data_IF_055732663156
#
_entry.id   IF_055732663156
#
_cell.length_a   1.000
_cell.length_b   1.000
_cell.length_c   1.000
_cell.angle_alpha   90.00
_cell.angle_beta   90.00
_cell.angle_gamma   90.00
#
_symmetry.space_group_name_H-M   'P 1'
#
loop_
_entity.id
_entity.type
_entity.pdbx_description
1 polymer ?
#
# COMPACT_ATOMS: atom_id res chain seq x y z
N UNK A 1 54.75 37.44 -14.43
CA UNK A 1 53.29 37.65 -14.54
C UNK A 1 52.91 36.49 -14.88
N UNK A 2 52.51 34.97 -14.14
CA UNK A 2 51.65 33.90 -14.85
C UNK A 2 49.99 34.30 -14.53
N UNK A 3 49.32 34.12 -15.11
CA UNK A 3 47.94 33.99 -14.63
C UNK A 3 47.60 32.57 -14.79
N UNK A 4 46.48 32.23 -13.57
CA UNK A 4 46.13 31.47 -13.40
C UNK A 4 45.10 31.62 -14.10
N UNK A 5 44.22 30.99 -15.13
CA UNK A 5 42.96 30.80 -15.25
C UNK A 5 42.36 29.07 -14.54
N UNK A 6 41.43 29.78 -13.67
CA UNK A 6 40.29 29.01 -12.65
C UNK A 6 39.27 28.69 -13.20
N UNK A 7 39.06 27.70 -14.02
CA UNK A 7 38.26 26.87 -14.49
C UNK A 7 36.99 26.73 -13.87
N UNK A 8 36.15 27.03 -13.79
CA UNK A 8 34.94 26.75 -12.60
C UNK A 8 34.33 25.72 -13.54
N UNK A 9 34.32 24.20 -12.99
CA UNK A 9 33.30 23.26 -13.94
C UNK A 9 31.96 23.00 -12.82
N UNK A 10 30.96 23.47 -13.94
CA UNK A 10 29.84 23.98 -13.30
C UNK A 10 29.40 22.52 -13.48
N UNK A 11 29.13 21.27 -12.78
CA UNK A 11 28.37 20.05 -12.47
C UNK A 11 26.50 20.56 -12.44
N UNK A 12 26.11 20.28 -12.99
CA UNK A 12 24.71 19.86 -13.54
C UNK A 12 24.40 18.72 -13.00
N UNK A 13 23.75 18.72 -11.49
CA UNK A 13 22.97 17.78 -11.39
C UNK A 13 21.87 16.93 -11.75
N UNK A 14 21.86 16.07 -12.47
CA UNK A 14 20.68 15.61 -12.92
C UNK A 14 20.18 15.02 -12.02
N UNK A 15 19.04 15.42 -11.38
CA UNK A 15 18.19 14.78 -10.35
C UNK A 15 17.66 13.26 -11.30
N UNK A 16 17.08 12.49 -10.94
CA UNK A 16 16.25 11.31 -11.77
C UNK A 16 14.89 11.91 -11.64
N UNK A 17 14.28 12.31 -12.83
CA UNK A 17 12.45 12.58 -12.56
C UNK A 17 11.86 11.95 -12.48
N UNK A 18 11.43 11.16 -11.27
CA UNK A 18 10.99 10.55 -9.99
C UNK A 18 9.46 10.84 -11.58
N UNK A 19 9.33 9.54 -12.02
CA UNK A 19 7.44 9.73 -12.77
C UNK A 19 6.83 8.79 -12.00
N UNK A 20 5.50 10.01 -12.11
CA UNK A 20 4.33 10.00 -11.31
C UNK A 20 3.31 9.84 -11.93
N UNK A 21 2.63 8.22 -11.66
CA UNK A 21 1.23 8.79 -12.21
C UNK A 21 0.06 9.16 -11.45
N UNK A 22 -0.90 10.49 -12.31
CA UNK A 22 -1.76 11.30 -11.39
C UNK A 22 -2.97 10.20 -11.03
N UNK A 23 -3.36 9.80 -10.17
CA UNK A 23 -4.69 9.08 -9.93
C UNK A 23 -5.50 9.88 -8.82
N UNK A 24 -6.98 10.58 -9.29
CA UNK A 24 -7.81 10.94 -8.88
C UNK A 24 -7.05 11.93 -7.56
N UNK A 25 -6.19 13.07 -8.36
CA UNK A 25 -5.45 14.16 -7.50
C UNK A 25 -4.20 13.63 -7.03
N UNK A 26 -3.94 12.01 -6.84
CA UNK A 26 -3.01 11.70 -6.02
C UNK A 26 -1.79 11.14 -6.96
N UNK A 27 -0.62 12.00 -6.74
CA UNK A 27 0.60 11.59 -7.35
C UNK A 27 1.06 9.87 -6.82
N UNK A 28 1.08 8.97 -7.99
CA UNK A 28 1.61 7.78 -7.44
C UNK A 28 2.52 7.37 -7.86
N UNK A 29 4.29 7.31 -6.91
CA UNK A 29 5.05 7.06 -7.62
C UNK A 29 5.39 5.67 -7.87
N UNK A 30 5.75 5.98 -9.25
CA UNK A 30 6.50 4.65 -9.97
C UNK A 30 7.16 3.79 -8.92
N UNK A 31 7.71 3.53 -7.88
CA UNK A 31 8.37 3.14 -7.18
C UNK A 31 8.25 3.25 -5.82
N UNK A 32 8.16 2.30 -4.42
CA UNK A 32 8.37 2.32 -3.24
C UNK A 32 9.38 1.56 -2.93
N UNK A 33 9.96 2.33 -1.58
CA UNK A 33 11.27 2.16 -0.96
C UNK A 33 10.81 1.12 0.46
N UNK A 34 10.95 -0.34 -0.08
CA UNK A 34 10.82 -1.43 1.57
C UNK A 34 12.36 -0.96 1.78
N UNK A 35 12.42 -1.55 3.41
CA UNK A 35 13.82 -1.56 4.24
C UNK A 35 15.17 -2.03 2.94
N UNK A 36 14.63 -3.01 2.29
CA UNK A 36 16.25 -3.72 1.75
C UNK A 36 16.16 -3.26 0.28
N UNK A 37 15.16 -2.98 -0.01
CA UNK A 37 14.91 -2.86 -1.71
C UNK A 37 13.69 -2.14 -2.16
N UNK A 38 13.56 -2.06 -3.25
CA UNK A 38 13.16 -1.14 -4.15
C UNK A 38 11.91 -1.81 -4.83
N UNK A 39 10.77 -1.34 -5.32
CA UNK A 39 9.33 -2.22 -4.75
C UNK A 39 8.96 -1.28 -6.40
N UNK A 40 8.01 -1.53 -7.41
CA UNK A 40 7.82 -1.19 -8.53
C UNK A 40 6.38 -1.48 -8.43
N UNK A 41 5.88 -0.34 -9.14
CA UNK A 41 4.24 -0.62 -9.22
C UNK A 41 3.81 -1.26 -9.59
N UNK A 42 2.98 -2.38 -9.61
CA UNK A 42 2.49 -3.33 -10.17
C UNK A 42 0.89 -2.93 -10.65
N UNK A 43 0.28 -1.74 -10.36
CA UNK A 43 -1.04 -1.01 -10.22
C UNK A 43 -1.92 -0.32 -9.37
N UNK A 44 -2.45 0.41 -9.84
CA UNK A 44 -3.53 1.27 -9.12
C UNK A 44 -4.66 1.71 -9.74
N UNK A 45 -5.42 1.63 -8.49
CA UNK A 45 -6.87 2.04 -8.82
C UNK A 45 -7.72 2.71 -7.74
N UNK A 46 -8.73 2.95 -7.14
CA UNK A 46 -9.56 3.98 -6.32
C UNK A 46 -10.79 2.82 -6.09
N UNK A 47 -10.26 3.02 -4.59
CA UNK A 47 -12.15 2.43 -3.94
C UNK A 47 -13.06 3.40 -3.91
N UNK A 48 -14.08 3.37 -4.46
CA UNK A 48 -15.42 3.78 -4.25
C UNK A 48 -16.29 2.59 -3.71
N UNK A 49 -17.12 3.85 -2.92
CA UNK A 49 -18.54 3.51 -1.97
C UNK A 49 -19.43 5.09 -2.22
N UNK A 50 -20.44 3.86 -2.44
CA UNK A 50 -22.14 5.31 -2.59
C UNK A 50 -21.47 5.98 -3.76
N UNK A 51 -20.64 5.73 -4.97
CA UNK A 51 -20.42 6.78 -6.13
C UNK A 51 -19.15 7.75 -5.82
N UNK A 52 -18.85 7.94 -4.18
CA UNK A 52 -18.01 8.44 -4.04
C UNK A 52 -16.32 7.91 -3.30
N UNK A 53 -15.19 8.68 -4.48
CA UNK A 53 -14.31 8.12 -4.03
C UNK A 53 -13.70 7.55 -2.47
N UNK A 54 -13.21 7.01 -2.11
CA UNK A 54 -12.95 6.72 -0.83
C UNK A 54 -11.30 6.88 -0.60
N UNK A 55 -10.58 6.24 -1.44
CA UNK A 55 -9.13 5.81 -1.24
C UNK A 55 -8.23 5.69 -2.58
N UNK A 56 -7.18 5.56 -2.90
CA UNK A 56 -6.32 5.63 -4.49
C UNK A 56 -5.76 4.32 -3.74
N UNK A 57 -5.33 2.99 -3.78
CA UNK A 57 -5.09 2.00 -3.62
C UNK A 57 -3.99 1.69 -4.73
N UNK A 58 -2.73 1.56 -4.70
CA UNK A 58 -1.16 1.28 -4.82
C UNK A 58 -0.61 0.18 -4.65
N UNK A 59 -0.41 -0.66 -5.55
CA UNK A 59 0.29 -2.70 -5.24
C UNK A 59 1.58 -2.15 -5.75
N UNK A 60 2.77 -2.54 -4.99
CA UNK A 60 3.99 -2.62 -5.11
C UNK A 60 4.61 -3.74 -5.06
N UNK A 61 5.38 -4.39 -6.13
CA UNK A 61 5.99 -5.74 -5.62
C UNK A 61 7.23 -5.54 -6.42
N UNK A 62 8.57 -6.67 -6.08
CA UNK A 62 9.86 -6.74 -6.44
C UNK A 62 10.05 -6.76 -8.10
N UNK A 63 8.92 -7.10 -9.09
CA UNK A 63 8.37 -7.05 -10.39
C UNK A 63 7.15 -7.30 -10.58
N UNK A 64 6.52 -6.91 -11.59
CA UNK A 64 5.22 -6.43 -11.65
C UNK A 64 4.57 -8.59 -12.18
N UNK A 65 3.55 -8.51 -11.47
CA UNK A 65 2.39 -9.48 -11.92
C UNK A 65 1.50 -9.53 -11.87
N UNK A 66 0.26 -10.24 -12.67
CA UNK A 66 -1.04 -9.91 -12.50
C UNK A 66 -1.58 -11.14 -12.32
N UNK A 67 -0.79 -12.22 -11.92
CA UNK A 67 -1.45 -13.36 -10.85
C UNK A 67 -1.97 -13.10 -9.39
N UNK A 68 -2.91 -12.93 -8.98
CA UNK A 68 -3.77 -12.41 -7.74
C UNK A 68 -3.26 -13.46 -6.84
N UNK A 69 -3.15 -14.82 -7.27
CA UNK A 69 -3.22 -16.00 -5.98
C UNK A 69 -1.57 -15.74 -6.01
N UNK A 70 -0.50 -15.95 -6.95
CA UNK A 70 0.86 -15.84 -6.94
C UNK A 70 1.07 -15.14 -5.74
N UNK A 71 1.30 -13.45 -5.98
CA UNK A 71 0.98 -12.46 -5.18
C UNK A 71 0.65 -12.27 -3.66
N UNK A 72 -0.96 -12.83 -3.43
CA UNK A 72 -1.03 -13.51 -2.21
C UNK A 72 0.04 -14.14 -1.67
N UNK A 73 0.15 -15.75 -2.07
CA UNK A 73 0.56 -17.09 -1.95
C UNK A 73 2.61 -16.02 -1.29
N UNK A 74 3.22 -15.62 -2.34
CA UNK A 74 4.09 -15.21 -1.82
C UNK A 74 4.70 -14.89 -0.71
N UNK A 75 5.95 -15.53 -0.55
CA UNK A 75 6.38 -14.77 0.64
C UNK A 75 7.82 -13.98 0.54
N UNK A 76 7.51 -12.81 -0.42
CA UNK A 76 8.54 -12.18 -0.92
C UNK A 76 8.26 -10.28 -0.74
N UNK A 77 8.87 -9.30 -0.14
CA UNK A 77 8.50 -8.20 -0.13
C UNK A 77 6.98 -6.95 -0.76
N UNK A 78 6.48 -6.79 -0.06
CA UNK A 78 5.85 -5.93 -0.94
C UNK A 78 4.78 -5.08 -0.25
N UNK A 79 4.28 -4.27 -0.54
CA UNK A 79 3.41 -3.24 -0.29
C UNK A 79 1.79 -2.74 -0.77
N UNK A 80 1.26 -2.20 -0.30
CA UNK A 80 -0.03 -1.67 -0.31
C UNK A 80 0.12 -0.49 0.16
N UNK A 81 -0.11 0.91 -0.58
CA UNK A 81 -0.67 1.96 -0.04
C UNK A 81 -1.73 2.46 -0.54
N UNK A 82 -2.06 2.88 0.44
CA UNK A 82 -3.63 3.93 0.75
C UNK A 82 -3.40 4.83 0.62
N UNK A 83 -3.91 5.76 0.35
CA UNK A 83 -4.31 7.36 0.13
C UNK A 83 -5.21 7.46 0.57
N UNK A 84 -5.80 8.60 1.38
CA UNK A 84 -7.53 8.70 1.27
C UNK A 84 -7.47 10.03 0.76
N UNK A 85 -8.97 10.11 -0.01
CA UNK A 85 -9.47 11.10 -0.66
C UNK A 85 -10.54 11.42 -0.10
N UNK A 86 -11.24 11.28 0.56
CA UNK A 86 -12.44 11.50 1.09
C UNK A 86 -12.64 11.71 2.86
N UNK A 87 -13.22 12.56 3.18
CA UNK A 87 -13.01 13.26 4.68
C UNK A 87 -14.81 12.47 5.28
N UNK A 88 -15.49 11.09 4.14
CA UNK A 88 -16.21 10.06 4.43
C UNK A 88 -15.61 9.05 5.89
N UNK A 89 -14.36 8.84 5.98
CA UNK A 89 -13.17 8.24 6.52
C UNK A 89 -13.84 8.77 8.10
N UNK A 90 -13.68 7.62 9.04
CA UNK A 90 -13.26 7.68 10.44
C UNK A 90 -12.90 6.48 11.00
N UNK A 91 -12.20 6.31 12.45
CA UNK A 91 -11.79 5.19 12.74
C UNK A 91 -12.75 4.07 12.74
N UNK A 92 -14.06 4.63 13.00
CA UNK A 92 -15.13 3.33 13.18
C UNK A 92 -15.18 2.61 11.33
N UNK A 93 -16.12 3.16 10.70
CA UNK A 93 -15.78 3.14 9.69
C UNK A 93 -14.33 2.17 8.54
N UNK A 94 -13.31 2.43 8.81
CA UNK A 94 -12.03 2.24 8.88
C UNK A 94 -12.24 0.66 9.67
N UNK A 95 -11.98 0.69 10.86
CA UNK A 95 -12.24 -0.82 11.61
C UNK A 95 -13.20 -1.52 11.12
N UNK A 96 -14.67 -1.36 10.66
CA UNK A 96 -15.56 -2.05 10.15
C UNK A 96 -15.18 -2.37 9.14
N UNK A 97 -14.83 -1.68 7.87
CA UNK A 97 -14.70 -2.38 6.63
C UNK A 97 -13.18 -3.19 6.55
N UNK A 98 -12.27 -2.99 7.15
CA UNK A 98 -11.10 -3.86 7.66
C UNK A 98 -11.42 -5.22 8.22
N UNK A 99 -12.64 -5.31 8.91
CA UNK A 99 -13.17 -6.68 9.49
C UNK A 99 -13.85 -7.04 8.41
N UNK A 100 -14.64 -6.77 7.38
CA UNK A 100 -15.72 -6.98 6.47
C UNK A 100 -14.22 -7.80 5.73
N UNK A 101 -13.61 -6.96 5.04
CA UNK A 101 -12.24 -7.14 3.97
C UNK A 101 -11.56 -8.45 4.60
N UNK A 102 -11.82 -8.62 5.83
CA UNK A 102 -10.92 -10.51 6.57
C UNK A 102 -11.94 -11.02 6.29
N UNK A 103 -13.21 -11.09 7.03
CA UNK A 103 -14.18 -12.24 6.16
C UNK A 103 -14.44 -12.64 5.16
N UNK A 104 -14.42 -11.60 4.00
CA UNK A 104 -14.28 -12.03 2.70
C UNK A 104 -13.14 -12.72 2.40
N UNK A 105 -11.64 -12.36 2.21
CA UNK A 105 -10.48 -12.84 1.87
C UNK A 105 -10.47 -14.14 2.77
N UNK A 106 -10.73 -14.49 3.63
CA UNK A 106 -11.40 -15.81 4.36
C UNK A 106 -12.28 -16.44 4.16
N UNK A 107 -12.93 -16.26 3.37
CA UNK A 107 -14.36 -17.34 3.16
C UNK A 107 -14.86 -17.31 4.54
N UNK A 108 -15.00 -16.26 5.58
CA UNK A 108 -15.42 -16.31 6.54
C UNK A 108 -14.89 -16.86 7.92
N UNK A 109 -13.66 -17.96 7.52
CA UNK A 109 -12.69 -18.10 8.61
C UNK A 109 -11.23 -17.01 9.41
N UNK A 110 -12.28 -15.82 10.11
CA UNK A 110 -11.33 -15.24 10.80
C UNK A 110 -10.48 -15.96 11.91
N UNK A 111 -10.94 -16.47 12.62
CA UNK A 111 -10.86 -17.00 13.83
C UNK A 111 -9.35 -17.52 13.95
N UNK A 112 -8.64 -18.33 12.89
CA UNK A 112 -6.90 -18.32 13.15
C UNK A 112 -6.16 -17.36 12.84
N UNK A 113 -6.43 -15.90 12.72
CA UNK A 113 -5.74 -14.55 12.71
C UNK A 113 -6.26 -13.60 13.27
N UNK A 114 -7.54 -13.72 14.08
CA UNK A 114 -8.35 -13.08 14.91
C UNK A 114 -7.27 -11.81 15.93
N UNK A 115 -6.70 -12.60 16.49
CA UNK A 115 -5.49 -11.48 17.52
C UNK A 115 -4.76 -10.15 16.59
N UNK A 116 -4.39 -10.97 15.44
CA UNK A 116 -3.70 -10.22 14.29
C UNK A 116 -4.10 -9.18 13.78
N UNK A 117 -5.72 -9.28 13.48
CA UNK A 117 -6.82 -8.86 13.03
C UNK A 117 -6.77 -7.71 13.81
N UNK A 118 -7.31 -7.80 15.13
CA UNK A 118 -6.87 -6.55 16.41
C UNK A 118 -6.06 -5.51 16.28
N UNK A 119 -4.54 -6.41 16.58
CA UNK A 119 -3.50 -5.44 16.58
C UNK A 119 -3.52 -4.91 15.17
N UNK A 120 -3.83 -5.11 14.06
CA UNK A 120 -3.86 -4.20 13.12
C UNK A 120 -4.80 -3.33 12.73
N UNK A 121 -6.07 -3.05 13.81
CA UNK A 121 -7.33 -2.45 14.02
C UNK A 121 -6.84 -0.99 14.88
N UNK A 122 -5.50 -1.68 16.18
CA UNK A 122 -5.51 -0.64 16.49
C UNK A 122 -4.43 0.31 15.90
N UNK A 123 -4.47 0.25 14.44
CA UNK A 123 -3.50 1.28 13.94
C UNK A 123 -4.22 2.26 13.35
N UNK A 124 -5.56 2.08 13.29
CA UNK A 124 -6.59 3.00 12.56
C UNK A 124 -7.86 3.71 14.04
N UNK A 125 -7.21 3.72 15.10
CA UNK A 125 -7.83 4.11 16.22
C UNK A 125 -7.96 5.80 16.37
N UNK A 126 -7.14 6.44 15.88
CA UNK A 126 -6.85 8.07 15.78
C UNK A 126 -7.73 8.30 14.33
N UNK A 127 -8.34 9.70 14.52
CA UNK A 127 -9.04 10.26 13.60
C UNK A 127 -8.20 10.27 12.38
N UNK A 128 -8.93 9.37 11.36
CA UNK A 128 -8.54 9.69 9.48
C UNK A 128 -8.83 10.59 9.15
N UNK A 129 -7.83 11.37 8.30
CA UNK A 129 -8.45 12.65 7.74
C UNK A 129 -7.53 12.46 6.10
N UNK A 130 -8.66 12.89 5.37
CA UNK A 130 -8.39 13.39 3.63
C UNK A 130 -6.68 13.72 3.88
N UNK A 131 -6.11 12.69 2.69
CA UNK A 131 -4.64 13.09 2.79
C UNK A 131 -3.80 12.36 3.12
N UNK A 132 -4.33 11.70 4.04
CA UNK A 132 -3.45 11.03 5.14
C UNK A 132 -3.22 9.39 4.25
N UNK A 133 -2.18 9.15 3.82
CA UNK A 133 -1.68 7.55 3.64
C UNK A 133 -1.23 6.74 4.67
N UNK A 134 -1.64 5.46 4.35
CA UNK A 134 -1.52 4.08 4.88
C UNK A 134 -0.49 3.52 4.37
N UNK A 135 0.66 2.83 4.52
CA UNK A 135 1.36 1.85 3.90
C UNK A 135 1.04 0.99 5.10
N UNK A 136 0.69 -0.84 4.13
CA UNK A 136 1.38 -2.00 4.31
C UNK A 136 2.20 -2.19 4.04
N UNK A 137 3.43 -2.67 4.69
CA UNK A 137 4.82 -3.12 4.04
C UNK A 137 4.87 -4.06 4.40
N UNK A 138 4.80 -5.40 3.76
CA UNK A 138 4.98 -6.82 4.07
C UNK A 138 6.61 -6.85 3.74
N UNK A 139 7.38 -7.65 5.03
CA UNK A 139 8.69 -8.32 4.82
C UNK A 139 8.92 -9.60 5.90
N UNK A 140 9.07 -10.90 4.88
CA UNK A 140 8.94 -12.26 5.37
C UNK A 140 9.64 -12.45 6.68
N UNK A 141 10.89 -11.76 6.94
CA UNK A 141 11.26 -11.82 8.54
C UNK A 141 10.50 -11.18 9.68
N UNK A 142 9.80 -10.08 8.91
CA UNK A 142 9.48 -8.75 10.63
C UNK A 142 7.76 -8.84 9.90
N UNK A 143 6.94 -9.36 9.00
CA UNK A 143 5.52 -9.50 9.22
C UNK A 143 5.24 -8.14 8.68
N UNK A 144 3.68 -7.64 8.55
CA UNK A 144 3.26 -6.55 7.91
C UNK A 144 3.54 -5.60 8.82
N UNK A 145 4.29 -4.25 8.64
CA UNK A 145 4.25 -2.97 9.38
C UNK A 145 3.41 -2.07 8.66
N UNK A 146 2.46 -1.19 9.50
CA UNK A 146 1.54 -0.59 9.09
C UNK A 146 2.21 0.68 9.57
N UNK A 147 2.33 1.83 8.65
CA UNK A 147 2.69 3.14 8.64
C UNK A 147 1.59 4.17 8.47
N UNK A 148 1.31 5.19 8.85
CA UNK A 148 0.72 5.75 8.53
C UNK A 148 1.37 7.55 8.52
N UNK A 149 1.18 8.10 7.33
CA UNK A 149 2.46 9.18 7.19
C UNK A 149 3.52 9.17 7.08
N UNK A 150 3.72 7.85 7.15
CA UNK A 150 5.56 7.81 7.59
C UNK A 150 5.91 7.10 8.83
N UNK A 151 4.78 7.50 9.57
CA UNK A 151 5.51 6.94 11.00
C UNK A 151 4.72 5.64 11.26
N UNK A 152 5.79 4.57 12.09
CA UNK A 152 4.93 3.14 12.10
C UNK A 152 4.20 3.30 13.11
N UNK A 153 3.03 2.66 13.17
CA UNK A 153 1.73 2.32 14.13
C UNK A 153 1.92 0.91 14.92
N UNK A 154 1.49 -0.20 13.90
CA UNK A 154 1.63 -1.86 14.48
C UNK A 154 2.44 -2.52 13.62
N UNK A 155 3.03 -3.50 13.80
CA UNK A 155 3.69 -4.30 13.62
C UNK A 155 3.01 -6.22 13.48
N UNK A 156 2.43 -6.36 12.29
CA UNK A 156 2.14 -7.98 12.36
C UNK A 156 2.27 -9.01 11.82
N UNK A 157 2.66 -10.50 13.20
CA UNK A 157 3.23 -10.86 12.08
C UNK A 157 2.93 -12.45 11.33
N UNK A 158 3.32 -13.07 10.45
CA UNK A 158 2.79 -14.00 10.03
C UNK A 158 2.73 -13.83 8.68
N UNK A 159 3.01 -15.02 7.74
CA UNK A 159 2.38 -15.15 6.84
C UNK A 159 0.97 -15.01 5.59
N UNK A 160 0.78 -16.14 7.16
CA UNK A 160 -1.03 -16.14 6.97
C UNK A 160 -1.36 -14.85 7.31
N UNK A 161 -1.54 -14.10 7.98
CA UNK A 161 -1.83 -13.03 8.02
C UNK A 161 -1.59 -11.56 7.14
N UNK A 162 -0.13 -11.89 6.48
CA UNK A 162 -0.55 -11.06 5.32
C UNK A 162 -1.33 -11.63 3.84
N UNK A 163 -1.18 -12.84 3.76
CA UNK A 163 -2.05 -13.43 3.03
C UNK A 163 -3.38 -13.19 2.84
N UNK A 164 -4.25 -13.36 3.86
CA UNK A 164 -5.48 -12.68 4.55
C UNK A 164 -5.65 -11.09 4.21
N UNK A 165 -4.38 -10.14 4.92
CA UNK A 165 -4.64 -9.12 4.33
C UNK A 165 -4.21 -8.24 2.93
N UNK A 166 -3.47 -8.68 2.06
CA UNK A 166 -3.66 -8.53 0.40
C UNK A 166 -4.82 -9.27 -0.17
N UNK A 167 -5.22 -10.31 0.53
CA UNK A 167 -6.68 -11.14 -0.19
C UNK A 167 -7.86 -9.56 0.20
N UNK A 168 -7.99 -8.71 0.97
CA UNK A 168 -8.50 -7.95 1.00
C UNK A 168 -9.06 -7.30 -0.23
N UNK A 169 -7.85 -6.74 -1.14
CA UNK A 169 -7.85 -6.53 -2.37
C UNK A 169 -8.15 -7.08 -3.78
N UNK A 170 -7.21 -8.88 -3.60
CA UNK A 170 -6.56 -9.38 -4.43
C UNK A 170 -7.31 -11.13 -4.93
N UNK A 171 -8.34 -10.99 -3.32
CA UNK A 171 -9.16 -12.75 -3.39
C UNK A 171 -10.28 -12.46 -4.41
N UNK A 172 -10.54 -13.85 -4.36
CA UNK A 172 -11.68 -14.00 -5.66
C UNK A 172 -12.72 -13.14 -5.17
N UNK A 173 -12.63 -13.06 -3.47
CA UNK A 173 -14.41 -12.01 -3.05
C UNK A 173 -13.81 -10.58 -2.74
N UNK A 174 -12.74 -9.89 -3.22
CA UNK A 174 -12.28 -8.64 -3.01
C UNK A 174 -13.16 -7.50 -2.36
N UNK A 175 -12.76 -6.50 -2.04
CA UNK A 175 -13.29 -5.65 -1.62
C UNK A 175 -14.16 -4.86 -2.62
N UNK A 176 -13.46 -4.86 -3.85
CA UNK A 176 -13.97 -4.55 -4.98
C UNK A 176 -13.38 -4.55 -6.30
N UNK A 177 -14.64 -5.20 -7.37
CA UNK A 177 -13.80 -6.34 -7.96
C UNK A 177 -12.46 -5.16 -9.09
N UNK A 178 -13.64 -4.12 -9.65
CA UNK A 178 -12.61 -3.04 -10.58
C UNK A 178 -11.46 -2.73 -10.01
N UNK A 179 -11.43 -2.05 -8.29
CA UNK A 179 -10.44 -1.68 -7.90
C UNK A 179 -9.41 -3.04 -7.82
N UNK A 180 -9.53 -3.99 -7.75
CA UNK A 180 -8.13 -5.36 -8.15
C UNK A 180 -8.04 -5.20 -9.67
N UNK A 181 -8.81 -5.21 -10.42
CA UNK A 181 -8.39 -5.38 -11.70
C UNK A 181 -7.41 -4.48 -11.92
N UNK A 182 -7.47 -3.01 -11.53
CA UNK A 182 -6.74 -1.58 -11.81
C UNK A 182 -5.15 -2.04 -10.64
N UNK A 183 -5.75 -2.83 -9.84
CA UNK A 183 -4.27 -3.23 -8.67
C UNK A 183 -3.26 -4.40 -9.62
N UNK A 184 -4.14 -5.04 -10.69
CA UNK A 184 -3.23 -5.83 -11.64
C UNK A 184 -2.89 -5.25 -13.07
N UNK A 185 -3.03 -4.40 -13.39
CA UNK A 185 -3.20 -4.18 -14.50
C UNK A 185 -2.05 -3.16 -14.74
N UNK A 186 -0.76 -4.20 -14.92
CA UNK A 186 0.91 -4.16 -15.18
C UNK A 186 1.37 -3.44 -16.61
#
# INVERSE_FOLDING_TARGET
MMRFLMSLALVLSLSPLVSAKEVAGVDVADKFAADQQELVLNGVGIRTKFFMDIYVAALYLPKTNQNAEEIIAADEPMAIRLHIVSSMINPKRMSDSTRDGFVRSTGGNVAPIEAEVEELITAFQDAVEEGDTFDLVYEPASGVTVYRNGESKSNVKGLKFKQALFGIWLSEDPIQDRLKDKMLDS
#
